data_IF_291662359245
#
_entry.id   IF_291662359245
#
_cell.length_a   1.000
_cell.length_b   1.000
_cell.length_c   1.000
_cell.angle_alpha   90.00
_cell.angle_beta   90.00
_cell.angle_gamma   90.00
#
_symmetry.space_group_name_H-M   'P 1'
#
loop_
_entity.id
_entity.type
_entity.pdbx_description
1 polymer ?
#
# COMPACT_ATOMS: atom_id res chain seq x y z
N UNK A 1 25.08 3.08 25.04
CA UNK A 1 24.00 3.28 26.01
C UNK A 1 22.60 3.16 25.83
N UNK A 2 21.93 2.21 25.17
CA UNK A 2 20.57 2.30 24.68
C UNK A 2 20.00 2.88 26.12
N UNK A 3 18.91 3.79 25.68
CA UNK A 3 18.17 4.25 26.70
C UNK A 3 16.92 3.32 26.84
N UNK A 4 16.92 3.26 28.07
CA UNK A 4 15.39 2.19 27.96
C UNK A 4 14.01 2.90 28.57
N UNK A 5 13.49 3.05 27.37
CA UNK A 5 12.47 3.14 26.99
C UNK A 5 11.40 3.05 28.25
N UNK A 6 10.59 4.11 28.45
CA UNK A 6 9.69 3.57 29.76
C UNK A 6 8.78 2.72 29.12
N UNK A 7 8.21 1.90 29.18
CA UNK A 7 6.83 0.90 28.46
C UNK A 7 5.54 2.28 28.65
N UNK A 8 5.18 2.59 28.24
CA UNK A 8 4.09 3.39 28.48
C UNK A 8 3.40 2.26 28.71
N UNK A 9 1.51 2.39 29.59
CA UNK A 9 0.83 2.17 30.16
C UNK A 9 -0.26 0.96 28.86
N UNK A 10 -0.32 -0.04 29.72
CA UNK A 10 -1.66 -0.80 29.36
C UNK A 10 -3.11 -0.28 29.36
N UNK A 11 -4.20 0.15 28.65
CA UNK A 11 -5.46 0.68 29.39
C UNK A 11 -5.89 -1.01 28.71
N UNK A 12 -6.44 -1.58 30.11
CA UNK A 12 -7.26 -2.49 30.02
C UNK A 12 -8.89 -2.40 29.53
N UNK A 13 -9.46 -3.37 28.71
CA UNK A 13 -10.88 -3.41 28.72
C UNK A 13 -12.07 -2.30 28.03
N UNK A 14 -10.92 -1.58 27.23
CA UNK A 14 -11.46 -0.54 26.43
C UNK A 14 -12.32 -0.52 25.32
N UNK A 15 -13.31 0.62 25.37
CA UNK A 15 -14.65 0.09 24.22
C UNK A 15 -14.14 1.04 23.24
N UNK A 16 -13.84 1.14 22.25
CA UNK A 16 -14.00 1.52 20.52
C UNK A 16 -15.06 1.81 20.34
N UNK A 17 -15.38 3.81 20.03
CA UNK A 17 -16.71 4.66 20.20
C UNK A 17 -17.01 4.78 19.14
N UNK A 18 -15.84 5.10 17.87
CA UNK A 18 -15.84 6.02 16.56
C UNK A 18 -14.49 5.74 15.63
N UNK A 19 -14.79 6.21 14.92
CA UNK A 19 -13.49 6.67 13.82
C UNK A 19 -12.72 7.45 13.39
N UNK A 20 -11.74 8.10 12.97
CA UNK A 20 -11.17 9.38 12.87
C UNK A 20 -10.78 9.00 11.27
N UNK A 21 -9.69 10.40 11.17
CA UNK A 21 -9.62 10.15 9.84
C UNK A 21 -8.39 8.93 10.06
N UNK A 22 -7.46 8.93 8.50
CA UNK A 22 -6.45 7.49 8.13
C UNK A 22 -6.84 6.58 8.84
N UNK A 23 -8.15 5.83 8.97
CA UNK A 23 -8.79 4.89 8.79
C UNK A 23 -8.23 4.23 10.60
N UNK A 24 -7.83 5.11 11.54
CA UNK A 24 -7.57 4.82 13.06
C UNK A 24 -9.07 4.59 13.54
N UNK A 25 -9.56 4.09 14.42
CA UNK A 25 -10.66 4.32 15.59
C UNK A 25 -10.49 5.12 16.44
N UNK A 26 -11.20 5.60 17.29
CA UNK A 26 -10.94 6.39 18.67
C UNK A 26 -11.60 5.56 19.73
N UNK A 27 -10.96 5.23 20.83
CA UNK A 27 -11.56 4.89 22.69
C UNK A 27 -11.16 6.24 23.06
N UNK A 28 -12.50 6.65 24.18
CA UNK A 28 -12.11 7.87 25.05
C UNK A 28 -11.74 7.39 26.54
N UNK A 29 -10.40 7.71 27.39
CA UNK A 29 -10.41 7.11 28.47
C UNK A 29 -9.60 8.54 29.42
N UNK A 30 -10.04 8.86 30.47
CA UNK A 30 -10.18 9.68 31.30
C UNK A 30 -10.06 11.11 30.54
N UNK A 31 -10.96 11.17 29.71
CA UNK A 31 -11.10 12.56 28.79
C UNK A 31 -10.62 12.48 27.62
N UNK A 32 -9.33 11.92 27.65
CA UNK A 32 -8.59 11.75 26.73
C UNK A 32 -8.61 10.90 25.32
N UNK A 33 -8.71 11.10 24.00
CA UNK A 33 -8.86 10.61 22.84
C UNK A 33 -7.42 9.39 22.49
N UNK A 34 -7.67 8.50 22.15
CA UNK A 34 -6.71 7.82 22.07
C UNK A 34 -7.28 6.55 20.68
N UNK A 35 -6.08 7.16 19.97
CA UNK A 35 -6.47 6.28 18.57
C UNK A 35 -5.96 5.02 18.35
N UNK A 36 -6.32 4.13 17.73
CA UNK A 36 -6.14 2.85 17.96
C UNK A 36 -6.34 2.17 16.47
N UNK A 37 -5.15 1.72 15.49
CA UNK A 37 -5.88 1.03 14.26
C UNK A 37 -6.36 0.15 14.16
N UNK A 38 -6.52 -0.35 13.31
CA UNK A 38 -7.27 -2.02 13.03
C UNK A 38 -9.01 -2.32 14.34
N UNK A 39 -9.31 -1.53 14.86
CA UNK A 39 -10.44 -1.76 15.58
C UNK A 39 -11.20 -1.67 14.77
N UNK A 40 -12.87 -1.89 15.27
CA UNK A 40 -14.17 -0.74 14.92
C UNK A 40 -14.78 -0.49 16.04
N UNK A 41 -15.56 0.41 16.13
CA UNK A 41 -16.65 0.87 17.41
C UNK A 41 -17.27 -0.16 17.68
N UNK A 42 -17.84 -0.37 18.76
CA UNK A 42 -17.85 -1.46 19.77
C UNK A 42 -16.84 -2.77 19.67
N UNK A 43 -15.93 -2.69 19.20
CA UNK A 43 -14.94 -3.66 19.67
C UNK A 43 -14.27 -3.31 21.36
N UNK A 44 -14.11 -4.48 21.77
CA UNK A 44 -13.27 -4.18 23.35
C UNK A 44 -12.68 -4.68 23.63
N UNK A 45 -11.09 -3.90 23.81
CA UNK A 45 -9.87 -4.76 23.44
C UNK A 45 -8.85 -4.08 24.73
N UNK A 46 -7.53 -4.31 24.99
CA UNK A 46 -6.50 -3.71 25.71
C UNK A 46 -6.02 -3.38 24.87
N UNK A 47 -5.53 -1.95 24.81
CA UNK A 47 -4.65 -1.03 24.10
C UNK A 47 -3.61 -0.94 24.89
N UNK A 48 -2.02 -1.23 24.38
CA UNK A 48 -0.79 -0.84 25.00
C UNK A 48 -0.44 0.53 24.16
N UNK A 49 -0.43 1.67 24.68
CA UNK A 49 0.13 2.62 24.30
C UNK A 49 1.58 2.64 23.57
N UNK A 50 1.41 3.54 22.59
CA UNK A 50 2.47 3.98 21.83
C UNK A 50 3.23 4.92 21.95
N UNK A 51 2.35 5.88 22.06
CA UNK A 51 2.40 7.46 22.12
C UNK A 51 2.02 7.92 22.98
N UNK A 52 2.08 9.27 23.79
CA UNK A 52 1.39 9.69 24.63
C UNK A 52 1.56 11.32 24.77
N UNK A 53 0.32 11.91 24.48
CA UNK A 53 0.38 13.31 24.11
C UNK A 53 -0.16 14.07 25.38
N UNK A 54 -0.03 15.56 25.60
CA UNK A 54 -0.97 16.24 26.38
C UNK A 54 -2.36 16.11 26.23
N UNK A 55 -2.88 16.16 25.00
CA UNK A 55 -4.60 16.21 24.19
C UNK A 55 -4.50 14.91 23.55
N UNK A 56 -3.79 13.82 23.39
CA UNK A 56 -4.21 12.81 22.98
C UNK A 56 -3.21 11.77 23.03
N UNK A 57 -3.37 10.02 22.81
CA UNK A 57 -2.44 9.33 22.96
C UNK A 57 -3.12 8.47 21.53
N UNK A 58 -1.91 7.89 21.18
CA UNK A 58 -1.83 6.02 20.18
C UNK A 58 -1.47 5.14 20.76
N UNK A 59 -1.89 4.45 20.32
CA UNK A 59 -2.00 2.83 20.89
C UNK A 59 -2.31 1.52 20.04
N UNK A 60 -2.07 0.63 20.22
CA UNK A 60 -2.56 -1.23 19.21
C UNK A 60 -3.06 -1.76 19.85
N UNK A 61 -4.19 -2.33 19.34
CA UNK A 61 -5.10 -3.26 20.45
C UNK A 61 -3.97 -4.60 20.33
N UNK A 62 -3.74 -5.40 21.80
CA UNK A 62 -2.47 -6.37 22.12
C UNK A 62 -3.82 -7.57 22.47
N UNK A 63 -5.36 -7.18 22.24
CA UNK A 63 -5.96 -8.32 22.91
C UNK A 63 -7.41 -7.82 22.65
N UNK A 64 -8.43 -8.83 22.38
CA UNK A 64 -10.03 -8.55 21.86
C UNK A 64 -10.83 -9.12 22.90
N UNK A 65 -11.17 -8.51 23.95
CA UNK A 65 -12.49 -9.13 24.30
C UNK A 65 -13.48 -9.53 24.21
N UNK A 66 -13.95 -8.73 23.19
CA UNK A 66 -15.55 -8.53 22.61
C UNK A 66 -15.41 -7.92 21.04
N UNK A 67 -15.33 -8.67 19.99
CA UNK A 67 -15.69 -8.18 18.75
C UNK A 67 -16.92 -7.55 17.87
N UNK A 68 -16.70 -5.92 17.59
CA UNK A 68 -18.36 -5.54 17.07
C UNK A 68 -18.71 -6.32 16.42
N UNK A 69 -20.14 -6.17 16.12
CA UNK A 69 -21.03 -7.26 15.38
C UNK A 69 -21.07 -6.10 13.79
N UNK A 70 -20.12 -4.63 13.54
CA UNK A 70 -20.17 -4.20 12.40
C UNK A 70 -18.98 -4.95 11.80
N UNK A 71 -17.98 -5.77 12.75
CA UNK A 71 -16.79 -6.22 11.85
C UNK A 71 -17.42 -7.00 10.43
N UNK A 72 -16.62 -6.68 9.15
CA UNK A 72 -16.29 -7.89 8.58
C UNK A 72 -15.24 -8.73 8.53
N UNK A 73 -14.78 -9.81 7.51
CA UNK A 73 -14.09 -10.24 7.34
C UNK A 73 -12.94 -10.15 6.62
N UNK A 74 -11.52 -9.50 6.45
CA UNK A 74 -10.87 -9.32 5.77
C UNK A 74 -10.69 -10.23 4.44
N UNK A 75 -10.76 -9.93 2.91
CA UNK A 75 -10.49 -10.84 1.85
C UNK A 75 -9.25 -10.56 1.54
N UNK A 76 -8.39 -9.91 1.89
CA UNK A 76 -6.80 -9.69 1.23
C UNK A 76 -6.25 -10.78 2.75
N UNK A 77 -5.43 -11.60 2.28
CA UNK A 77 -4.80 -11.86 3.18
C UNK A 77 -3.57 -11.29 3.87
N UNK A 78 -2.76 -9.99 2.91
CA UNK A 78 -2.15 -8.96 3.61
C UNK A 78 -2.62 -8.05 4.76
N UNK A 79 -4.31 -7.96 4.51
CA UNK A 79 -4.36 -6.37 5.13
C UNK A 79 -3.83 -6.65 6.86
N UNK A 80 -3.51 -5.74 7.12
CA UNK A 80 -3.38 -5.25 8.68
C UNK A 80 -1.87 -5.34 8.93
N UNK A 81 -1.14 -5.90 7.72
CA UNK A 81 0.27 -6.05 7.39
C UNK A 81 0.85 -5.02 6.42
N UNK A 82 0.69 -5.32 5.49
CA UNK A 82 1.02 -4.30 4.33
C UNK A 82 1.14 -2.92 4.21
N UNK A 83 0.15 -2.25 5.38
CA UNK A 83 -0.31 -0.84 5.18
C UNK A 83 -0.87 -0.78 4.37
N UNK A 84 -1.21 -1.01 3.32
CA UNK A 84 -2.19 -0.68 1.84
C UNK A 84 -3.62 -0.47 2.22
N UNK A 85 -4.07 -0.88 3.14
CA UNK A 85 -5.63 -1.21 3.34
C UNK A 85 -5.71 -0.88 4.96
N UNK A 86 -6.91 0.38 4.93
CA UNK A 86 -6.77 0.23 6.73
C UNK A 86 -8.66 -0.31 7.21
N UNK A 87 -8.96 -0.37 6.41
CA UNK A 87 -10.80 -0.23 6.56
C UNK A 87 -11.04 -1.90 5.62
N UNK A 88 -10.85 -2.25 5.71
CA UNK A 88 -11.62 -3.91 5.15
C UNK A 88 -11.89 -5.03 6.20
N UNK A 89 -11.61 -4.58 7.59
CA UNK A 89 -12.42 -5.07 8.70
C UNK A 89 -13.94 -4.46 8.72
N UNK A 90 -14.42 -3.35 7.96
CA UNK A 90 -15.09 -3.00 8.07
C UNK A 90 -16.14 -3.33 6.90
N UNK A 91 -17.55 -3.22 6.86
CA UNK A 91 -18.32 -3.84 5.64
C UNK A 91 -18.27 -2.36 5.05
N UNK A 92 -18.51 -2.17 3.59
CA UNK A 92 -18.29 -0.91 2.68
C UNK A 92 -19.17 0.31 3.24
N UNK A 93 -20.48 -0.30 3.55
CA UNK A 93 -21.53 0.67 4.03
C UNK A 93 -21.04 1.24 5.26
N UNK A 94 -20.07 0.53 6.04
CA UNK A 94 -19.69 1.55 7.67
C UNK A 94 -18.72 2.28 7.05
N UNK A 95 -17.96 1.97 6.12
CA UNK A 95 -16.89 3.05 5.73
C UNK A 95 -17.49 4.00 4.79
N UNK A 96 -18.51 4.03 3.97
CA UNK A 96 -19.53 5.28 3.69
C UNK A 96 -19.58 6.15 4.87
N UNK A 97 -20.27 5.38 6.12
CA UNK A 97 -20.74 6.42 6.72
C UNK A 97 -19.56 6.96 7.60
N UNK A 98 -18.65 6.36 8.06
CA UNK A 98 -17.64 7.45 8.77
C UNK A 98 -16.97 8.15 7.89
N UNK A 99 -16.85 7.84 6.60
CA UNK A 99 -16.12 9.03 5.80
C UNK A 99 -17.21 9.88 5.49
N UNK A 100 -18.42 9.97 5.18
CA UNK A 100 -19.29 10.94 5.57
C UNK A 100 -19.51 11.94 6.98
N UNK A 101 -19.33 10.90 8.00
CA UNK A 101 -19.40 11.88 9.48
C UNK A 101 -18.25 12.18 9.25
N UNK A 102 -16.94 12.01 8.56
CA UNK A 102 -15.65 12.68 8.79
C UNK A 102 -15.31 14.25 8.23
N UNK A 103 -16.46 14.17 6.84
CA UNK A 103 -16.39 15.20 5.65
C UNK A 103 -17.18 16.30 6.63
N UNK A 104 -18.57 15.75 6.95
CA UNK A 104 -19.52 16.73 7.92
C UNK A 104 -18.16 17.12 9.29
N UNK A 105 -17.92 16.51 10.02
CA UNK A 105 -17.10 16.94 11.26
C UNK A 105 -16.19 18.31 10.44
N UNK A 106 -15.50 17.48 9.85
CA UNK A 106 -14.70 18.72 9.32
C UNK A 106 -14.59 20.16 8.76
N UNK A 107 -15.79 19.82 7.86
CA UNK A 107 -16.18 21.39 7.17
C UNK A 107 -16.89 22.16 8.53
N UNK A 108 -17.94 21.44 9.44
CA UNK A 108 -18.55 21.77 10.76
C UNK A 108 -18.07 22.43 12.42
N UNK A 109 -16.98 21.54 12.52
CA UNK A 109 -16.14 21.77 13.92
C UNK A 109 -14.80 22.63 13.45
N UNK A 110 -14.03 22.36 12.04
CA UNK A 110 -12.68 22.69 11.77
C UNK A 110 -13.14 24.14 10.70
N UNK A 111 -13.45 23.69 9.71
CA UNK A 111 -14.16 24.99 8.73
C UNK A 111 -15.19 25.95 9.53
N UNK A 112 -15.67 25.65 10.59
CA UNK A 112 -17.05 26.37 10.70
C UNK A 112 -17.85 26.98 9.38
N UNK A 113 -18.01 26.06 8.78
CA UNK A 113 -19.01 25.97 7.79
C UNK A 113 -20.58 25.72 8.23
N UNK A 114 -21.27 26.31 8.39
CA UNK A 114 -22.75 26.57 8.24
C UNK A 114 -23.13 25.94 6.86
N UNK A 115 -24.06 24.15 6.99
CA UNK A 115 -24.21 23.90 5.88
C UNK A 115 -25.84 23.73 5.88
N UNK A 116 -26.70 23.79 5.12
CA UNK A 116 -28.46 24.08 5.07
C UNK A 116 -28.84 22.66 4.82
N UNK A 117 -27.99 21.50 3.85
CA UNK A 117 -27.94 20.52 3.32
C UNK A 117 -26.86 19.80 2.98
N UNK A 118 -26.66 18.27 3.54
CA UNK A 118 -25.77 17.36 3.04
C UNK A 118 -26.36 16.52 2.40
N UNK A 119 -26.08 16.59 1.26
CA UNK A 119 -26.63 15.34 0.34
C UNK A 119 -26.00 13.58 0.72
N UNK A 120 -26.33 12.76 1.08
CA UNK A 120 -25.87 11.54 1.14
C UNK A 120 -24.35 10.94 0.19
N UNK A 121 -23.40 10.40 0.80
CA UNK A 121 -22.34 9.84 0.01
C UNK A 121 -22.61 9.19 -1.10
N UNK A 122 -21.93 9.42 -1.92
CA UNK A 122 -22.16 8.57 -3.29
C UNK A 122 -21.14 7.43 -3.22
N UNK A 123 -21.18 6.37 -2.98
CA UNK A 123 -20.53 5.47 -3.40
C UNK A 123 -19.99 4.74 -4.82
N UNK A 124 -18.88 4.13 -4.49
CA UNK A 124 -18.56 3.12 -5.69
C UNK A 124 -18.82 2.22 -5.72
N UNK A 125 -19.29 1.40 -7.01
CA UNK A 125 -19.78 0.50 -7.54
C UNK A 125 -18.65 -0.55 -7.90
N UNK A 126 -17.24 -0.41 -7.70
CA UNK A 126 -16.31 -1.23 -7.77
C UNK A 126 -15.09 -1.35 -5.79
N UNK A 127 -15.45 -1.54 -5.39
CA UNK A 127 -14.97 -1.58 -3.90
C UNK A 127 -13.30 -2.60 -4.03
N UNK A 128 -12.95 -3.28 -4.91
CA UNK A 128 -12.08 -4.10 -5.47
C UNK A 128 -11.47 -3.48 -7.16
N UNK A 129 -10.39 -3.37 -7.04
CA UNK A 129 -9.98 -3.93 -8.58
C UNK A 129 -10.10 -2.20 -9.05
N UNK A 130 -9.93 -1.06 -8.27
CA UNK A 130 -10.27 -0.03 -8.69
C UNK A 130 -9.23 1.30 -8.72
N UNK A 131 -8.33 0.64 -8.31
CA UNK A 131 -6.53 1.75 -8.49
C UNK A 131 -6.29 1.39 -9.69
N UNK A 132 -5.69 2.42 -10.65
CA UNK A 132 -5.11 2.60 -12.14
C UNK A 132 -3.32 2.58 -12.01
N UNK A 133 -2.98 3.03 -10.65
CA UNK A 133 -1.20 2.97 -10.61
C UNK A 133 -1.36 2.03 -9.20
N UNK A 134 -0.34 0.81 -9.38
CA UNK A 134 0.47 0.72 -7.86
C UNK A 134 2.34 0.12 -8.47
N UNK A 135 2.67 0.80 -7.57
CA UNK A 135 4.37 0.66 -7.60
C UNK A 135 5.04 -0.49 -6.36
N UNK A 136 5.28 -1.47 -7.09
CA UNK A 136 6.05 -2.43 -5.87
C UNK A 136 7.64 -1.96 -5.53
N UNK A 137 7.81 -2.62 -4.62
CA UNK A 137 9.39 -2.67 -4.54
C UNK A 137 9.76 -4.37 -4.41
N UNK A 138 11.28 -4.31 -5.07
CA UNK A 138 12.22 -5.69 -5.14
C UNK A 138 13.12 -5.22 -4.07
N UNK A 139 13.09 -5.93 -2.81
CA UNK A 139 13.99 -5.54 -2.01
C UNK A 139 14.60 -7.19 -1.16
N UNK A 140 16.01 -7.63 -1.08
CA UNK A 140 16.07 -8.61 -0.48
C UNK A 140 16.30 -8.79 1.24
N UNK A 141 15.13 -8.21 1.57
CA UNK A 141 14.82 -7.71 3.29
C UNK A 141 13.32 -8.04 2.91
N UNK A 142 13.32 -9.23 3.00
CA UNK A 142 11.94 -9.83 2.87
C UNK A 142 11.32 -9.46 4.85
N UNK A 143 9.98 -8.88 4.67
CA UNK A 143 9.06 -8.95 5.63
C UNK A 143 8.54 -10.31 6.86
N UNK A 144 9.15 -10.95 7.51
CA UNK A 144 8.37 -12.03 7.69
C UNK A 144 7.58 -11.99 8.92
N UNK A 145 6.04 -12.89 8.34
CA UNK A 145 4.84 -12.46 9.30
C UNK A 145 5.08 -13.16 10.53
N UNK A 146 4.29 -12.72 11.62
CA UNK A 146 4.51 -13.18 12.97
C UNK A 146 4.36 -14.87 12.67
N UNK A 147 3.37 -15.79 11.68
CA UNK A 147 3.59 -17.04 11.38
C UNK A 147 4.90 -17.58 10.93
N UNK A 148 5.56 -17.24 10.18
CA UNK A 148 6.70 -17.67 9.62
C UNK A 148 7.58 -17.44 10.87
N UNK A 149 7.43 -16.28 11.72
CA UNK A 149 8.75 -16.19 13.06
C UNK A 149 8.35 -17.33 13.83
N UNK A 150 6.80 -17.20 13.72
CA UNK A 150 6.55 -18.40 14.86
C UNK A 150 6.88 -20.09 14.61
N UNK A 151 7.18 -20.42 13.33
CA UNK A 151 7.24 -21.52 12.82
C UNK A 151 8.88 -22.17 12.84
N UNK A 152 9.57 -21.19 12.91
CA UNK A 152 10.98 -21.48 13.31
C UNK A 152 12.02 -21.55 12.11
N UNK A 153 11.00 -21.16 10.47
CA UNK A 153 11.72 -21.69 9.62
C UNK A 153 12.69 -20.78 9.17
N UNK A 154 13.85 -21.73 8.53
CA UNK A 154 14.53 -21.25 7.92
C UNK A 154 14.27 -20.19 6.73
N UNK A 155 14.80 -19.29 6.22
CA UNK A 155 14.62 -18.91 4.77
C UNK A 155 15.74 -18.83 3.91
N UNK A 156 15.87 -19.69 2.96
CA UNK A 156 17.27 -19.65 2.30
C UNK A 156 17.35 -18.00 1.28
N UNK A 157 16.30 -17.87 0.65
CA UNK A 157 15.56 -16.93 0.34
C UNK A 157 14.90 -15.20 1.00
N UNK A 158 15.69 -14.28 1.29
CA UNK A 158 15.02 -13.48 1.54
C UNK A 158 14.25 -12.02 1.31
N UNK A 159 14.12 -12.63 -0.63
CA UNK A 159 13.65 -11.52 -1.79
C UNK A 159 11.94 -11.67 -1.48
N UNK A 160 11.77 -10.37 -1.64
CA UNK A 160 10.33 -9.65 -1.47
C UNK A 160 9.58 -9.38 -2.65
N UNK A 161 9.20 -8.74 -3.30
CA UNK A 161 8.19 -7.99 -3.87
C UNK A 161 6.71 -7.69 -3.79
N UNK A 162 6.45 -6.64 -3.23
CA UNK A 162 5.40 -5.98 -2.79
C UNK A 162 5.45 -4.28 -1.95
N UNK A 163 5.35 -4.54 -0.93
CA UNK A 163 4.89 -2.65 -0.63
C UNK A 163 6.10 -2.87 1.34
N UNK A 164 6.68 -1.77 1.09
CA UNK A 164 6.94 -1.25 2.76
C UNK A 164 5.95 -1.84 3.97
N UNK A 165 6.68 -2.30 4.64
CA UNK A 165 5.89 -2.42 6.42
C UNK A 165 5.96 -0.63 6.22
N UNK A 166 4.97 -0.07 7.37
CA UNK A 166 4.55 1.23 7.77
C UNK A 166 5.76 1.20 8.95
N UNK A 167 6.51 2.35 8.88
CA UNK A 167 7.12 2.50 9.83
C UNK A 167 8.85 1.80 9.59
N UNK A 168 8.54 1.07 8.76
CA UNK A 168 10.28 0.32 8.02
C UNK A 168 10.80 0.13 7.24
N UNK A 169 11.32 1.30 6.63
CA UNK A 169 11.85 2.01 4.99
C UNK A 169 12.61 0.92 4.22
N UNK A 170 13.40 -0.41 5.02
CA UNK A 170 14.02 -1.41 4.24
C UNK A 170 13.72 -2.25 4.32
N UNK A 171 12.29 -3.04 4.54
CA UNK A 171 11.85 -4.18 4.38
C UNK A 171 10.16 -4.39 4.01
N UNK A 172 10.08 -5.19 3.54
CA UNK A 172 9.58 -5.46 1.87
C UNK A 172 8.08 -6.87 2.51
N UNK A 173 6.96 -6.23 2.32
CA UNK A 173 6.35 -7.74 2.39
C UNK A 173 6.35 -8.28 1.31
N UNK A 174 6.59 -9.48 1.00
CA UNK A 174 6.35 -10.18 -0.22
C UNK A 174 4.94 -10.51 -0.54
N UNK A 175 3.82 -9.70 -1.65
CA UNK A 175 2.90 -9.78 -1.47
C UNK A 175 2.33 -11.28 -2.98
N UNK A 176 1.50 -11.59 -2.41
CA UNK A 176 0.96 -13.16 -3.23
C UNK A 176 0.31 -12.15 -3.86
N UNK A 177 -1.39 -11.40 -3.59
CA UNK A 177 -2.75 -11.06 -4.29
C UNK A 177 -2.75 -9.81 -4.01
N UNK A 178 -2.69 -8.33 -4.95
CA UNK A 178 -3.30 -7.32 -4.19
C UNK A 178 -4.65 -7.34 -5.13
N UNK A 179 -5.83 -6.86 -4.31
CA UNK A 179 -7.20 -6.33 -4.73
C UNK A 179 -7.29 -5.01 -4.94
N UNK A 180 -6.20 -4.38 -5.04
CA UNK A 180 -6.72 -2.61 -5.29
C UNK A 180 -6.46 -2.80 -6.79
N UNK A 181 -5.02 -3.27 -7.35
CA UNK A 181 -5.39 -2.86 -9.24
C UNK A 181 -5.92 -4.10 -9.70
N UNK A 182 -6.28 -4.44 -11.06
CA UNK A 182 -6.86 -5.42 -11.90
C UNK A 182 -5.77 -6.54 -12.06
N UNK A 183 -6.15 -7.76 -11.90
CA UNK A 183 -5.33 -8.56 -11.56
C UNK A 183 -3.93 -9.07 -12.57
N UNK A 184 -4.41 -8.28 -13.91
CA UNK A 184 -3.12 -8.46 -14.39
C UNK A 184 -1.75 -7.66 -13.94
N UNK A 185 -1.56 -7.09 -13.25
CA UNK A 185 -0.78 -6.51 -12.06
C UNK A 185 -0.07 -7.33 -11.27
N UNK A 186 -1.05 -8.33 -10.67
CA UNK A 186 -0.69 -9.58 -9.90
C UNK A 186 0.25 -10.66 -11.05
N UNK A 187 -0.05 -10.59 -12.01
CA UNK A 187 0.89 -11.49 -13.17
C UNK A 187 1.88 -11.46 -13.47
N UNK A 188 1.70 -10.06 -14.03
CA UNK A 188 2.96 -9.52 -14.01
C UNK A 188 4.44 -9.29 -13.32
N UNK A 189 3.72 -8.76 -12.14
CA UNK A 189 4.87 -8.47 -10.70
C UNK A 189 5.27 -9.88 -10.43
N UNK A 190 4.73 -10.94 -10.53
CA UNK A 190 4.75 -12.46 -10.24
C UNK A 190 5.80 -12.94 -11.18
N UNK A 191 5.39 -12.95 -12.42
CA UNK A 191 5.96 -13.06 -13.75
C UNK A 191 7.40 -12.82 -13.70
N UNK A 192 7.60 -11.40 -13.64
CA UNK A 192 8.95 -10.66 -12.93
C UNK A 192 9.79 -11.48 -12.11
N UNK A 193 9.19 -11.24 -10.69
CA UNK A 193 9.76 -11.97 -9.56
C UNK A 193 10.33 -13.68 -9.96
N UNK A 194 9.49 -14.28 -10.35
CA UNK A 194 9.95 -15.40 -10.80
C UNK A 194 11.02 -15.73 -11.55
N UNK A 195 10.60 -15.02 -12.95
CA UNK A 195 12.27 -15.05 -13.60
C UNK A 195 13.24 -14.59 -13.35
N UNK A 196 12.95 -13.20 -12.02
CA UNK A 196 14.57 -12.90 -11.69
C UNK A 196 15.01 -13.71 -10.28
N UNK A 197 14.35 -14.72 -9.96
CA UNK A 197 15.19 -15.66 -8.77
C UNK A 197 15.39 -17.30 -9.65
N UNK A 198 14.43 -17.10 -10.62
CA UNK A 198 15.43 -18.57 -11.97
C UNK A 198 16.18 -18.11 -12.95
N UNK A 199 16.69 -17.13 -13.00
CA UNK A 199 18.23 -16.64 -13.22
C UNK A 199 18.83 -15.97 -12.67
N UNK A 200 20.41 -16.64 -13.29
CA UNK A 200 21.12 -15.44 -12.21
C UNK A 200 21.36 -14.46 -12.68
N UNK A 201 22.32 -13.72 -12.02
CA UNK A 201 22.26 -12.29 -12.29
C UNK A 201 20.93 -11.07 -12.22
N UNK A 202 20.20 -11.63 -11.68
CA UNK A 202 19.41 -10.17 -11.43
C UNK A 202 18.66 -10.27 -9.54
N UNK A 203 19.74 -9.79 -8.91
CA UNK A 203 19.98 -9.49 -7.50
C UNK A 203 18.78 -8.45 -7.02
N UNK A 204 17.90 -8.65 -6.58
CA UNK A 204 16.73 -7.51 -5.55
C UNK A 204 17.65 -6.78 -4.64
N UNK A 205 17.24 -5.37 -5.04
CA UNK A 205 17.79 -4.03 -4.49
C UNK A 205 17.92 -4.27 -2.71
N UNK A 206 18.96 -3.83 -2.11
CA UNK A 206 19.73 -3.30 -0.98
C UNK A 206 19.28 -2.04 -0.65
N UNK A 207 18.17 -1.52 -0.19
CA UNK A 207 18.11 -0.13 -0.19
C UNK A 207 19.30 0.13 1.16
N UNK A 208 19.78 -0.41 2.07
CA UNK A 208 20.40 -0.05 2.85
C UNK A 208 21.86 -0.48 2.34
N UNK A 209 22.36 -1.15 1.57
CA UNK A 209 23.66 -0.83 0.69
C UNK A 209 23.90 -0.20 -0.24
N UNK A 210 22.55 -0.26 -1.08
CA UNK A 210 22.65 0.65 -2.33
C UNK A 210 23.29 -0.58 -3.81
N UNK A 211 22.71 -1.69 -3.49
CA UNK A 211 23.38 -2.68 -4.22
C UNK A 211 22.02 -3.42 -4.56
N UNK A 212 22.66 -4.27 -5.70
CA UNK A 212 21.67 -5.08 -6.29
C UNK A 212 21.25 -4.76 -7.91
N UNK A 213 20.10 -5.32 -8.35
CA UNK A 213 19.66 -4.80 -10.06
C UNK A 213 18.30 -4.42 -10.60
N UNK A 214 17.49 -5.14 -9.93
CA UNK A 214 16.30 -4.59 -10.00
C UNK A 214 15.78 -4.21 -8.63
N UNK A 215 14.83 -2.63 -8.68
CA UNK A 215 14.47 -2.22 -7.73
C UNK A 215 12.80 -2.21 -7.66
N UNK A 216 12.05 -1.47 -8.95
CA UNK A 216 10.61 -1.26 -8.70
C UNK A 216 10.05 -1.69 -10.13
N UNK A 217 8.81 -1.83 -9.55
CA UNK A 217 7.93 -2.09 -10.94
C UNK A 217 6.53 -0.78 -10.69
N UNK A 218 6.37 -0.12 -11.80
CA UNK A 218 5.30 0.81 -11.47
C UNK A 218 4.70 0.16 -12.64
N UNK A 219 2.78 -0.44 -11.98
CA UNK A 219 1.82 -0.60 -12.93
C UNK A 219 1.11 0.42 -13.59
N UNK A 220 0.63 1.05 -14.65
CA UNK A 220 -0.82 1.91 -14.38
C UNK A 220 -1.58 0.87 -15.54
N UNK A 221 -3.26 0.82 -15.23
CA UNK A 221 -3.86 0.35 -16.31
C UNK A 221 -4.55 1.44 -16.45
N UNK A 222 -5.42 1.76 -17.90
CA UNK A 222 -6.38 2.80 -17.77
C UNK A 222 -7.62 2.08 -18.35
N UNK A 223 -8.87 3.01 -18.32
CA UNK A 223 -10.32 2.16 -18.42
C UNK A 223 -10.86 1.63 -20.16
N UNK A 224 -9.83 2.31 -20.99
CA UNK A 224 -9.46 1.97 -22.35
C UNK A 224 -9.01 0.79 -22.23
N UNK A 225 -8.46 -0.08 -21.53
CA UNK A 225 -7.81 -0.65 -21.36
C UNK A 225 -5.89 -0.73 -21.83
N UNK A 226 -5.79 -0.16 -22.21
CA UNK A 226 -4.10 0.90 -22.37
C UNK A 226 -3.85 -0.17 -21.21
N UNK A 227 -2.46 -0.75 -20.92
CA UNK A 227 -1.82 -1.26 -20.07
C UNK A 227 -0.09 -0.52 -19.94
N UNK A 228 0.41 0.46 -19.10
CA UNK A 228 2.11 0.63 -18.75
C UNK A 228 2.64 -0.06 -17.52
N UNK A 229 3.84 -0.22 -18.00
CA UNK A 229 4.58 -1.34 -17.11
C UNK A 229 5.71 -0.40 -17.14
N UNK A 230 6.49 -0.07 -16.02
CA UNK A 230 7.55 0.38 -16.09
C UNK A 230 8.57 -0.11 -14.68
N UNK A 231 9.72 -0.70 -15.45
CA UNK A 231 10.86 -1.63 -14.51
C UNK A 231 12.27 -0.62 -14.40
N UNK A 232 12.42 -0.15 -13.27
CA UNK A 232 12.91 0.59 -12.46
C UNK A 232 14.28 -0.65 -12.20
N UNK A 233 15.67 -0.21 -12.80
CA UNK A 233 17.08 -1.05 -12.52
C UNK A 233 17.93 -0.15 -11.73
N UNK A 234 18.82 -0.55 -11.03
CA UNK A 234 19.69 0.22 -10.21
C UNK A 234 20.71 0.35 -10.90
N UNK A 235 21.29 0.24 -11.79
CA UNK A 235 22.51 0.08 -12.35
C UNK A 235 21.99 -0.14 -14.25
N UNK A 236 22.68 0.10 -15.18
CA UNK A 236 23.10 -0.13 -16.62
C UNK A 236 23.27 -1.55 -16.32
N UNK A 237 22.66 -3.11 -17.01
CA UNK A 237 23.06 -4.00 -17.72
C UNK A 237 22.22 -4.24 -18.82
N UNK A 238 22.64 -3.90 -20.30
CA UNK A 238 21.95 -3.87 -21.22
C UNK A 238 21.44 -5.24 -21.54
N UNK A 239 22.71 -6.35 -21.15
CA UNK A 239 21.86 -7.57 -21.60
C UNK A 239 20.51 -8.44 -21.08
N UNK A 240 21.25 -8.01 -19.78
CA UNK A 240 20.36 -8.16 -18.84
C UNK A 240 18.70 -8.01 -18.53
N UNK A 241 19.01 -6.55 -18.48
CA UNK A 241 17.55 -5.74 -18.67
C UNK A 241 16.85 -6.29 -20.57
N UNK A 242 17.49 -6.40 -21.48
CA UNK A 242 17.21 -6.58 -22.63
C UNK A 242 16.01 -8.09 -22.32
N UNK A 243 16.84 -9.16 -22.26
CA UNK A 243 16.41 -10.68 -21.68
C UNK A 243 14.84 -10.26 -20.87
N UNK A 244 15.12 -9.69 -19.44
CA UNK A 244 14.01 -9.57 -18.43
C UNK A 244 12.83 -9.03 -19.33
N UNK A 245 13.38 -7.97 -19.81
CA UNK A 245 12.17 -7.21 -20.64
C UNK A 245 11.34 -7.95 -22.00
N UNK A 246 12.11 -8.41 -22.85
CA UNK A 246 11.61 -9.41 -23.84
C UNK A 246 10.90 -10.48 -23.32
N UNK A 247 11.35 -11.36 -21.96
CA UNK A 247 10.40 -11.89 -21.69
C UNK A 247 8.81 -11.64 -21.00
N UNK A 248 9.17 -10.24 -20.19
CA UNK A 248 8.02 -9.41 -20.04
C UNK A 248 7.08 -9.16 -21.53
N UNK A 249 7.75 -8.80 -22.34
CA UNK A 249 6.96 -8.16 -23.66
C UNK A 249 6.65 -9.66 -24.21
N UNK A 250 6.72 -10.86 -23.80
CA UNK A 250 6.20 -12.48 -25.02
C UNK A 250 5.20 -12.94 -24.11
N UNK A 251 5.22 -12.51 -22.62
CA UNK A 251 4.67 -13.19 -21.59
C UNK A 251 2.72 -12.20 -21.44
N UNK A 252 3.01 -10.82 -21.87
CA UNK A 252 2.54 -10.35 -21.96
C UNK A 252 1.80 -9.16 -23.05
N UNK A 253 1.61 -9.77 -24.28
CA UNK A 253 1.51 -9.12 -25.60
C UNK A 253 0.39 -7.72 -25.35
N UNK A 254 -0.40 -7.91 -24.43
CA UNK A 254 -1.26 -6.77 -23.88
C UNK A 254 -0.23 -5.73 -23.14
N UNK A 255 0.70 -5.50 -23.17
CA UNK A 255 1.42 -4.44 -22.55
C UNK A 255 1.33 -3.29 -23.80
N UNK A 256 0.40 -2.39 -23.86
CA UNK A 256 0.32 -1.12 -24.83
C UNK A 256 1.38 -0.50 -24.96
N UNK A 257 2.41 -0.19 -23.33
CA UNK A 257 3.32 0.78 -23.30
C UNK A 257 4.04 -0.09 -21.70
N UNK A 258 5.59 -0.63 -22.50
CA UNK A 258 6.50 -1.13 -21.90
C UNK A 258 8.29 -0.19 -21.52
N UNK A 259 8.05 0.29 -20.42
CA UNK A 259 9.41 1.38 -20.26
C UNK A 259 10.09 0.74 -19.35
N UNK A 260 11.41 1.75 -19.11
CA UNK A 260 12.18 1.02 -18.19
C UNK A 260 12.77 2.25 -17.95
N UNK A 261 14.12 2.40 -16.42
CA UNK A 261 14.64 3.78 -15.95
C UNK A 261 15.45 2.71 -15.38
N UNK A 262 17.15 3.61 -15.47
CA UNK A 262 18.23 3.49 -14.93
C UNK A 262 18.40 4.13 -13.97
N UNK A 263 18.02 4.21 -12.50
CA UNK A 263 17.76 4.65 -10.83
C UNK A 263 19.43 4.68 -10.35
N UNK A 264 20.37 5.31 -10.50
CA UNK A 264 21.64 4.88 -9.19
C UNK A 264 21.22 5.53 -7.91
N UNK A 265 20.18 6.25 -7.96
CA UNK A 265 19.91 7.65 -6.76
C UNK A 265 19.92 6.65 -5.72
N UNK A 266 20.07 7.31 -4.16
CA UNK A 266 19.69 6.69 -3.21
C UNK A 266 18.00 6.65 -2.96
N UNK A 267 17.19 6.76 -3.55
CA UNK A 267 16.19 7.53 -3.67
C UNK A 267 14.91 7.04 -4.93
N UNK A 268 14.05 6.23 -4.22
CA UNK A 268 13.11 5.99 -5.60
C UNK A 268 12.32 6.96 -6.56
N UNK A 269 12.62 7.79 -6.59
CA UNK A 269 12.33 9.19 -7.45
C UNK A 269 12.67 9.28 -8.84
N UNK A 270 11.70 9.38 -9.65
CA UNK A 270 12.26 8.83 -11.02
C UNK A 270 11.89 9.66 -11.92
N UNK A 271 11.60 11.55 -11.57
CA UNK A 271 10.60 12.55 -12.33
C UNK A 271 11.89 13.17 -12.97
N UNK A 272 12.94 13.07 -12.67
CA UNK A 272 14.70 14.08 -13.13
C UNK A 272 15.15 12.44 -13.47
N UNK A 273 14.79 11.08 -14.22
CA UNK A 273 15.31 10.16 -14.36
C UNK A 273 14.83 10.25 -16.01
N UNK A 274 15.66 9.39 -16.85
CA UNK A 274 15.08 9.30 -18.69
C UNK A 274 13.88 7.65 -18.41
N UNK A 275 12.85 8.30 -18.95
CA UNK A 275 12.24 6.81 -18.89
C UNK A 275 12.42 6.16 -19.95
N UNK A 276 12.81 5.17 -20.49
CA UNK A 276 13.08 4.69 -22.03
C UNK A 276 11.91 3.87 -22.02
N UNK A 277 11.58 3.88 -23.64
CA UNK A 277 10.63 2.76 -24.66
C UNK A 277 11.49 1.56 -24.74
N UNK A 278 10.75 0.63 -24.16
CA UNK A 278 11.45 -0.79 -24.64
C UNK A 278 10.67 -1.23 -25.73
N UNK A 279 9.00 -1.45 -25.02
CA UNK A 279 8.49 -1.44 -26.64
C UNK A 279 7.19 -1.20 -26.55
N UNK A 280 6.31 -0.41 -27.68
CA UNK A 280 5.29 0.16 -27.54
C UNK A 280 5.46 1.97 -27.27
N UNK A 281 4.17 2.49 -27.11
CA UNK A 281 4.33 3.67 -27.20
C UNK A 281 4.48 4.07 -25.54
N UNK A 282 5.38 5.65 -25.43
CA UNK A 282 5.77 6.05 -24.04
C UNK A 282 4.22 6.69 -23.17
N UNK A 283 3.42 6.42 -23.82
CA UNK A 283 1.92 6.59 -23.16
C UNK A 283 0.91 5.79 -23.09
N UNK A 284 -0.15 5.95 -22.29
CA UNK A 284 -1.35 5.01 -22.66
C UNK A 284 -2.35 6.26 -22.06
N UNK A 285 -3.62 6.09 -22.86
CA UNK A 285 -4.95 6.92 -23.11
C UNK A 285 -5.81 6.34 -22.13
N UNK A 286 -6.13 7.30 -20.98
CA UNK A 286 -7.23 7.04 -20.08
C UNK A 286 -8.56 8.47 -20.45
N UNK A 287 -9.74 8.17 -20.57
CA UNK A 287 -11.02 8.68 -20.78
C UNK A 287 -11.27 8.79 -19.20
N UNK A 288 -12.46 10.37 -19.43
CA UNK A 288 -12.13 10.88 -18.45
C UNK A 288 -13.53 11.96 -19.33
N UNK A 289 -14.90 11.29 -18.64
CA UNK A 289 -16.24 12.07 -19.11
C UNK A 289 -16.42 12.15 -20.61
N UNK A 290 -16.08 11.20 -21.59
CA UNK A 290 -15.44 11.05 -22.99
C UNK A 290 -14.90 11.82 -23.11
N UNK A 291 -13.28 12.61 -22.74
CA UNK A 291 -12.41 12.87 -23.07
C UNK A 291 -11.42 12.32 -23.14
N UNK A 292 -10.44 12.13 -24.26
CA UNK A 292 -9.43 11.15 -24.05
C UNK A 292 -7.89 11.95 -23.34
N UNK A 293 -7.32 11.39 -22.25
CA UNK A 293 -6.19 11.96 -21.76
C UNK A 293 -5.39 11.07 -21.73
N UNK A 294 -4.08 12.11 -22.40
CA UNK A 294 -2.39 10.93 -22.30
C UNK A 294 -2.31 11.11 -21.09
N UNK A 295 -1.57 10.27 -20.61
CA UNK A 295 -1.05 9.81 -19.23
C UNK A 295 0.14 9.71 -19.60
N UNK A 296 1.13 9.84 -19.35
CA UNK A 296 2.26 9.79 -20.20
C UNK A 296 3.50 9.38 -18.79
N UNK A 297 4.85 9.55 -18.62
CA UNK A 297 5.97 8.73 -17.65
C UNK A 297 5.98 10.17 -16.64
N UNK A 298 5.46 11.34 -16.89
CA UNK A 298 5.38 12.59 -16.15
C UNK A 298 4.07 12.96 -15.35
N UNK A 299 3.28 12.33 -15.86
CA UNK A 299 2.14 12.18 -14.86
C UNK A 299 1.78 11.62 -13.63
N UNK A 300 2.67 12.49 -12.95
CA UNK A 300 1.93 12.15 -10.98
C UNK A 300 0.33 12.87 -10.74
N UNK A 301 0.03 11.58 -11.19
CA UNK A 301 -1.62 11.81 -10.39
C UNK A 301 -1.63 12.38 -9.05
N UNK A 302 -1.83 13.35 -8.77
CA UNK A 302 -2.05 13.73 -7.21
C UNK A 302 -3.72 13.33 -7.05
N UNK A 303 -3.66 12.17 -7.79
CA UNK A 303 -5.35 11.95 -7.79
C UNK A 303 -5.15 10.45 -7.07
N UNK A 304 -4.84 10.15 -5.72
CA UNK A 304 -5.03 8.97 -5.01
C UNK A 304 -5.85 9.30 -3.42
#
# INVERSE_FOLDING_TARGET
MARNKKQLPLLEKVTITDVAAEGKAIARVNEKVVFVPFVAPGDVVDIQLTRKKNSYAEGKAVHFHEYSTERATPFCEHFGVCGGCKWQHLPYEAQLRYKHKQVIDNLTRIGKIEMEEVLPILGSERTTFYRNKLEFTFSNKKWLTEEEVKSGATFDCMNAVGFHIPGMFDKVLDIHKCWLQNDISNRIRLCIKEYCLSHEGYPFFDLRNQEGFIRTLMIRTASTGDLMVVVVFFHEDKERREALLSHVAEQFPEITSLLYVINEKCNDTITDQDVLVFRGKDHIIEEMRSEERRVGKECRSRWS
#
